data_IF_056581823240
#
_entry.id   IF_056581823240
#
_cell.length_a   1.000
_cell.length_b   1.000
_cell.length_c   1.000
_cell.angle_alpha   90.00
_cell.angle_beta   90.00
_cell.angle_gamma   90.00
#
_symmetry.space_group_name_H-M   'P 1'
#
loop_
_entity.id
_entity.type
_entity.pdbx_description
1 polymer ?
#
# COMPACT_ATOMS: atom_id res chain seq x y z
N UNK A 1 13.06 9.69 -3.35
CA UNK A 1 13.16 8.80 -1.93
C UNK A 1 11.74 8.88 -1.56
N UNK A 2 11.51 7.40 -1.08
CA UNK A 2 10.52 6.63 -0.45
C UNK A 2 10.98 7.36 0.91
N UNK A 3 9.74 8.11 1.89
CA UNK A 3 9.52 8.25 3.36
C UNK A 3 8.05 8.22 3.94
N UNK A 4 8.26 8.17 5.11
CA UNK A 4 6.82 8.54 5.95
C UNK A 4 6.40 9.61 5.60
N UNK A 5 4.96 10.14 5.18
CA UNK A 5 4.30 11.51 5.60
C UNK A 5 4.29 11.68 6.72
N UNK A 6 4.48 13.02 7.45
CA UNK A 6 4.61 13.39 8.74
C UNK A 6 4.11 14.73 8.25
N UNK A 7 3.48 15.21 7.08
CA UNK A 7 3.07 16.63 7.03
C UNK A 7 1.86 16.15 5.92
N UNK A 8 0.65 16.70 6.48
CA UNK A 8 -0.61 16.57 5.61
C UNK A 8 -0.58 17.63 4.03
N UNK A 9 -0.19 18.83 4.01
CA UNK A 9 0.25 19.54 2.85
C UNK A 9 0.73 18.78 2.15
N UNK A 10 1.45 18.22 2.17
CA UNK A 10 2.48 17.29 0.46
C UNK A 10 1.77 16.68 0.53
N UNK A 11 0.03 15.90 0.93
CA UNK A 11 -0.85 15.05 -0.02
C UNK A 11 -2.11 15.75 -0.82
N UNK A 12 -2.24 16.82 -0.70
CA UNK A 12 -3.35 17.53 -1.22
C UNK A 12 -3.56 17.49 -2.48
N UNK A 13 -2.39 17.59 -3.67
CA UNK A 13 -2.70 18.07 -4.84
C UNK A 13 -2.57 16.16 -5.05
N UNK A 14 -2.39 15.26 -4.48
CA UNK A 14 -2.46 13.34 -5.58
C UNK A 14 -3.22 12.74 -4.92
N UNK A 15 -4.25 12.97 -3.58
CA UNK A 15 -4.87 12.17 -3.22
C UNK A 15 -6.55 12.53 -3.69
N UNK A 16 -7.29 11.77 -4.01
CA UNK A 16 -8.85 11.42 -4.86
C UNK A 16 -9.28 10.76 -3.75
N UNK A 17 -8.53 9.63 -2.92
CA UNK A 17 -9.11 8.70 -2.60
C UNK A 17 -9.92 9.24 -0.97
N UNK A 18 -8.76 10.29 -0.36
CA UNK A 18 -9.28 10.73 1.20
C UNK A 18 -9.41 12.03 0.80
N UNK A 19 -10.41 13.04 1.53
CA UNK A 19 -10.38 14.16 2.01
C UNK A 19 -9.02 15.04 2.98
N UNK A 20 -9.29 15.58 3.43
CA UNK A 20 -8.23 16.44 4.26
C UNK A 20 -8.57 16.03 5.87
N UNK A 21 -9.48 16.09 6.19
CA UNK A 21 -9.99 15.70 7.42
C UNK A 21 -9.75 14.12 7.88
N UNK A 22 -9.92 13.35 7.06
CA UNK A 22 -9.61 12.08 6.72
C UNK A 22 -7.92 11.73 6.78
N UNK A 23 -7.15 12.55 5.50
CA UNK A 23 -5.41 12.44 5.73
C UNK A 23 -5.07 12.37 6.57
N UNK A 24 -5.31 13.71 7.60
CA UNK A 24 -4.97 14.27 8.79
C UNK A 24 -5.65 13.32 10.09
N UNK A 25 -6.36 12.49 9.96
CA UNK A 25 -6.50 11.00 10.58
C UNK A 25 -5.92 9.90 10.64
N UNK A 26 -5.16 10.01 9.22
CA UNK A 26 -4.54 8.45 8.91
C UNK A 26 -2.95 8.88 9.38
N UNK A 27 -2.95 9.95 9.20
CA UNK A 27 -1.03 10.82 9.72
C UNK A 27 -0.72 10.20 10.75
N UNK A 28 -1.84 10.27 11.65
CA UNK A 28 -1.72 10.53 13.15
C UNK A 28 -1.77 8.83 13.87
N UNK A 29 -2.18 8.13 13.14
CA UNK A 29 -2.58 6.57 13.47
C UNK A 29 -1.06 5.72 12.66
N UNK A 30 -0.10 5.07 13.38
CA UNK A 30 0.63 3.90 13.24
C UNK A 30 0.16 2.95 12.58
N UNK A 31 -1.00 2.06 12.45
CA UNK A 31 -1.14 1.07 12.04
C UNK A 31 -1.71 1.13 10.92
N UNK A 32 -1.94 2.94 10.31
CA UNK A 32 -2.08 3.08 8.60
C UNK A 32 -1.20 3.61 7.98
N UNK A 33 0.17 3.11 7.99
CA UNK A 33 1.66 3.90 7.83
C UNK A 33 1.23 4.64 6.15
N UNK A 34 1.84 5.64 5.89
CA UNK A 34 2.13 6.56 4.49
C UNK A 34 3.13 6.91 3.75
N UNK A 35 3.28 6.36 2.64
CA UNK A 35 4.55 6.65 1.88
C UNK A 35 4.65 7.27 0.95
N UNK A 36 5.80 7.95 0.29
CA UNK A 36 6.26 9.25 -0.19
C UNK A 36 7.42 8.44 -1.23
N UNK A 37 6.94 8.89 -2.18
CA UNK A 37 8.22 8.87 -3.15
C UNK A 37 8.15 10.68 -3.83
N UNK A 38 9.29 11.06 -3.12
CA UNK A 38 9.61 12.44 -3.56
C UNK A 38 11.26 13.01 -3.87
N UNK A 39 10.87 13.27 -5.27
CA UNK A 39 12.06 13.93 -5.94
C UNK A 39 11.75 15.59 -6.34
N UNK A 40 11.82 16.34 -5.33
CA UNK A 40 11.23 18.12 -5.30
C UNK A 40 10.19 17.99 -5.42
N UNK A 41 9.45 17.01 -5.87
CA UNK A 41 7.69 16.86 -5.82
C UNK A 41 7.33 15.50 -5.77
N UNK A 42 5.86 14.94 -5.11
CA UNK A 42 5.67 14.12 -5.12
C UNK A 42 5.16 13.68 -6.15
N UNK A 43 6.17 12.09 -6.46
CA UNK A 43 5.78 11.24 -7.47
C UNK A 43 5.40 9.97 -7.09
N UNK A 44 4.59 9.81 -6.13
CA UNK A 44 3.82 8.77 -5.85
C UNK A 44 3.62 8.27 -4.29
N UNK A 45 2.28 7.31 -3.96
CA UNK A 45 2.22 6.86 -2.71
C UNK A 45 1.61 6.02 -2.54
N UNK A 46 1.69 5.19 -1.36
CA UNK A 46 1.26 4.11 -1.02
C UNK A 46 0.40 4.27 0.29
N UNK A 47 -0.51 4.13 0.52
CA UNK A 47 -1.52 3.49 1.79
C UNK A 47 -1.57 2.41 2.25
N UNK A 48 -1.53 2.37 3.02
CA UNK A 48 -1.04 1.04 4.04
C UNK A 48 -1.88 0.69 5.65
N UNK A 49 -2.16 -0.53 5.75
CA UNK A 49 -2.96 -0.83 6.77
C UNK A 49 -2.35 -1.96 7.67
N UNK A 50 -1.54 -1.79 9.07
CA UNK A 50 -1.33 -3.13 9.42
C UNK A 50 -2.29 -3.88 10.08
N UNK A 51 -2.57 -5.12 10.55
CA UNK A 51 -3.40 -5.78 10.80
C UNK A 51 -2.84 -6.72 11.71
N UNK A 52 -3.02 -7.12 13.20
CA UNK A 52 -2.99 -8.54 13.11
C UNK A 52 -3.59 -9.18 14.14
N UNK A 53 -3.29 -11.02 14.28
CA UNK A 53 -4.31 -11.46 14.80
C UNK A 53 -3.55 -12.16 16.49
N UNK A 54 -4.10 -11.81 17.46
CA UNK A 54 -3.16 -12.25 18.82
C UNK A 54 -4.52 -13.55 19.11
N UNK A 55 -3.65 -13.63 20.49
CA UNK A 55 -4.71 -14.53 20.74
C UNK A 55 -5.52 -15.82 20.52
N UNK A 56 -5.60 -16.05 19.61
CA UNK A 56 -6.44 -16.92 18.81
C UNK A 56 -5.60 -18.05 19.24
N UNK A 57 -6.89 -18.97 20.21
CA UNK A 57 -6.27 -20.30 20.25
C UNK A 57 -5.73 -21.52 18.93
N UNK A 58 -6.37 -21.51 17.61
CA UNK A 58 -5.99 -21.74 16.62
C UNK A 58 -5.48 -21.51 15.72
N UNK A 59 -5.07 -20.34 15.67
CA UNK A 59 -4.46 -19.15 14.36
C UNK A 59 -2.74 -18.91 15.42
N UNK A 60 -1.53 -18.98 14.94
CA UNK A 60 -0.64 -18.05 14.95
C UNK A 60 -1.20 -16.86 15.03
N UNK A 61 0.08 -16.05 15.74
CA UNK A 61 -0.36 -14.71 15.88
C UNK A 61 0.56 -14.49 14.33
N UNK A 62 -0.47 -13.59 13.56
CA UNK A 62 -0.15 -13.09 12.31
C UNK A 62 -0.72 -11.06 12.25
N UNK A 63 1.07 -11.07 11.77
CA UNK A 63 1.19 -9.42 11.77
C UNK A 63 1.08 -9.27 10.46
N UNK A 64 0.47 -8.70 9.64
CA UNK A 64 -0.11 -8.56 8.08
C UNK A 64 0.39 -6.87 7.56
N UNK A 65 1.24 -6.52 6.44
CA UNK A 65 0.89 -4.90 6.15
C UNK A 65 -0.14 -5.47 4.82
N UNK A 66 -1.19 -4.57 4.82
CA UNK A 66 -2.00 -4.70 4.04
C UNK A 66 -1.75 -3.36 2.94
N UNK A 67 -1.03 -3.52 1.76
CA UNK A 67 -1.15 -2.15 0.67
C UNK A 67 -3.00 -1.95 0.27
N UNK A 68 -3.14 -0.52 0.61
CA UNK A 68 -4.65 -0.63 0.24
C UNK A 68 -4.55 0.56 -0.95
N UNK A 69 -3.46 1.05 -0.98
CA UNK A 69 -3.43 1.82 -2.96
C UNK A 69 -2.09 2.30 -2.70
N UNK A 70 -1.80 2.08 -3.96
CA UNK A 70 -0.33 2.74 -4.40
C UNK A 70 -0.48 3.34 -5.93
N UNK A 71 -0.04 4.67 -5.81
CA UNK A 71 -0.13 5.14 -7.05
C UNK A 71 1.03 6.16 -7.39
N UNK A 72 0.90 6.13 -8.46
CA UNK A 72 2.10 7.17 -9.27
C UNK A 72 1.79 7.77 -10.32
N UNK A 73 2.48 8.82 -9.99
CA UNK A 73 2.12 9.99 -10.98
C UNK A 73 2.37 9.47 -12.34
N UNK A 74 1.54 9.70 -13.70
CA UNK A 74 1.63 8.87 -15.13
C UNK A 74 2.91 9.52 -15.57
N UNK A 75 3.19 10.54 -15.34
CA UNK A 75 4.65 11.04 -16.05
C UNK A 75 5.83 10.72 -15.86
N UNK A 76 5.90 10.29 -14.39
CA UNK A 76 6.74 9.08 -14.09
C UNK A 76 6.69 7.95 -14.23
N UNK A 77 5.91 6.96 -14.82
CA UNK A 77 5.90 5.95 -15.35
C UNK A 77 7.16 5.32 -15.67
N UNK A 78 7.66 4.20 -15.87
CA UNK A 78 8.94 4.32 -16.36
C UNK A 78 10.38 4.50 -15.41
N UNK A 79 10.04 5.24 -14.42
CA UNK A 79 11.70 5.34 -13.75
C UNK A 79 11.36 4.81 -12.53
N UNK A 80 11.05 3.87 -12.93
CA UNK A 80 10.86 2.65 -11.06
C UNK A 80 10.05 3.34 -9.79
N UNK A 81 9.43 4.30 -9.74
CA UNK A 81 8.93 4.74 -8.77
C UNK A 81 7.69 3.96 -8.20
N UNK A 82 7.31 3.28 -8.95
CA UNK A 82 6.47 2.01 -8.26
C UNK A 82 7.14 0.90 -7.44
N UNK A 83 7.77 0.42 -8.28
CA UNK A 83 9.21 -0.13 -7.91
C UNK A 83 9.55 0.24 -6.03
N UNK A 84 10.39 1.33 -6.17
CA UNK A 84 10.91 2.06 -5.18
C UNK A 84 9.73 1.96 -3.56
N UNK A 85 8.49 2.25 -4.15
CA UNK A 85 7.69 2.52 -2.81
C UNK A 85 7.18 1.01 -2.91
N UNK A 86 7.55 0.22 -3.64
CA UNK A 86 6.93 -0.95 -3.33
C UNK A 86 8.06 -2.28 -2.27
N UNK A 87 8.93 -1.76 -2.81
CA UNK A 87 10.75 -2.06 -1.89
C UNK A 87 10.62 -1.73 -0.88
N UNK A 88 10.35 -0.42 -0.49
CA UNK A 88 10.42 -0.01 0.68
C UNK A 88 9.25 -0.09 1.28
N UNK A 89 7.97 -0.13 0.71
CA UNK A 89 7.11 -1.04 1.90
C UNK A 89 7.59 -2.71 2.06
N UNK A 90 7.92 -3.05 1.46
CA UNK A 90 8.37 -4.26 1.85
C UNK A 90 9.22 -4.22 2.98
N UNK A 91 10.41 -3.70 2.56
CA UNK A 91 11.70 -3.60 3.93
C UNK A 91 10.56 -2.86 5.09
N UNK A 92 10.05 -2.12 4.91
CA UNK A 92 9.53 -1.56 6.35
C UNK A 92 8.57 -2.43 6.89
N UNK A 93 7.68 -3.61 6.21
CA UNK A 93 6.95 -4.38 6.76
C UNK A 93 8.02 -5.89 7.52
N UNK A 94 8.53 -6.28 6.67
CA UNK A 94 9.95 -6.87 7.48
C UNK A 94 10.64 -6.10 8.66
N UNK A 95 11.14 -4.95 8.58
CA UNK A 95 11.34 -4.43 9.60
C UNK A 95 10.79 -4.17 10.50
N UNK A 96 9.23 -4.39 10.78
CA UNK A 96 8.57 -4.29 11.65
C UNK A 96 7.90 -5.52 12.15
N UNK A 97 8.37 -6.43 11.88
CA UNK A 97 8.19 -8.22 12.29
C UNK A 97 6.77 -8.86 11.12
N UNK A 98 6.49 -7.96 10.05
CA UNK A 98 5.17 -8.46 9.11
C UNK A 98 5.34 -9.86 8.89
N UNK A 99 4.29 -11.30 8.89
CA UNK A 99 4.85 -12.49 7.93
C UNK A 99 4.33 -12.26 6.87
N UNK A 100 3.80 -11.03 7.00
CA UNK A 100 3.07 -11.36 4.58
C UNK A 100 3.27 -10.05 4.82
N UNK A 101 3.15 -9.58 3.30
CA UNK A 101 2.58 -8.44 2.74
C UNK A 101 0.90 -8.68 1.76
N UNK A 102 -0.32 -8.17 1.79
CA UNK A 102 -1.07 -8.24 0.93
C UNK A 102 -1.53 -7.44 0.18
N UNK A 103 -2.10 -6.84 -0.93
CA UNK A 103 -2.91 -5.95 -1.88
C UNK A 103 -4.26 -7.11 -2.87
N UNK A 104 -5.00 -5.88 -3.13
CA UNK A 104 -6.00 -6.50 -3.76
C UNK A 104 -5.86 -6.55 -4.97
N UNK A 105 -6.03 -6.94 -5.95
CA UNK A 105 -6.18 -6.20 -7.60
C UNK A 105 -7.62 -6.48 -8.28
N UNK A 106 -8.18 -5.99 -9.12
CA UNK A 106 -9.86 -5.91 -9.48
C UNK A 106 -9.10 -6.81 -11.16
N UNK A 107 -9.83 -7.61 -11.05
CA UNK A 107 -9.88 -8.40 -12.40
C UNK A 107 -9.80 -7.39 -13.36
N UNK A 108 -9.16 -7.85 -14.62
CA UNK A 108 -8.91 -7.51 -15.68
C UNK A 108 -7.45 -5.80 -15.87
N UNK A 109 -7.46 -6.10 -14.41
CA UNK A 109 -5.85 -5.35 -14.31
C UNK A 109 -4.78 -5.90 -14.27
N UNK A 110 -4.36 -6.79 -15.52
CA UNK A 110 -3.67 -7.14 -16.18
C UNK A 110 -1.98 -6.53 -15.62
N UNK A 111 -1.97 -5.30 -15.79
CA UNK A 111 -0.50 -4.63 -15.60
C UNK A 111 -0.41 -4.04 -14.42
N UNK A 112 -0.96 -4.26 -13.36
CA UNK A 112 -0.50 -4.28 -12.07
C UNK A 112 -0.34 -5.82 -11.23
N UNK A 113 -1.69 -6.88 -12.21
CA UNK A 113 -1.18 -7.73 -11.49
C UNK A 113 0.56 -8.60 -11.85
N UNK A 114 0.87 -8.40 -13.32
CA UNK A 114 1.58 -8.47 -13.73
C UNK A 114 3.09 -7.91 -12.80
N UNK A 115 2.76 -6.72 -12.50
CA UNK A 115 4.01 -5.79 -12.12
C UNK A 115 4.16 -6.15 -10.47
N UNK A 116 3.12 -6.79 -9.73
CA UNK A 116 2.82 -7.34 -8.23
C UNK A 116 4.02 -8.68 -8.46
N UNK A 117 3.25 -9.79 -9.50
CA UNK A 117 3.93 -10.78 -9.98
C UNK A 117 5.45 -10.74 -10.30
N UNK A 118 5.79 -9.72 -10.76
CA UNK A 118 7.37 -9.44 -10.78
C UNK A 118 7.99 -9.34 -10.23
N UNK A 119 7.89 -8.72 -8.55
CA UNK A 119 8.14 -8.48 -7.32
C UNK A 119 7.51 -9.24 -6.61
N UNK A 120 7.94 -10.46 -7.07
CA UNK A 120 7.57 -11.87 -6.07
C UNK A 120 6.70 -12.48 -5.43
N UNK A 121 5.63 -11.53 -5.93
CA UNK A 121 3.76 -11.59 -4.88
C UNK A 121 3.03 -12.87 -5.77
N UNK A 122 2.53 -13.69 -5.17
CA UNK A 122 1.93 -14.84 -5.41
C UNK A 122 0.18 -14.62 -5.34
N UNK A 123 -0.44 -15.26 -6.19
CA UNK A 123 -2.10 -15.12 -5.78
C UNK A 123 -2.21 -15.90 -4.37
N UNK A 124 -2.89 -15.40 -3.43
CA UNK A 124 -3.08 -15.80 -2.04
C UNK A 124 -4.28 -16.93 -1.78
N UNK A 125 -5.33 -16.00 -2.81
CA UNK A 125 -6.44 -16.24 -2.82
C UNK A 125 -7.77 -15.61 -4.35
N UNK A 126 -8.67 -16.24 -4.15
CA UNK A 126 -9.56 -15.61 -5.08
C UNK A 126 -10.78 -15.28 -4.62
N UNK A 127 -11.09 -13.84 -4.37
CA UNK A 127 -12.77 -13.52 -4.54
C UNK A 127 -13.94 -13.53 -5.93
N UNK A 128 -15.16 -14.71 -5.43
CA UNK A 128 -16.16 -14.74 -6.72
C UNK A 128 -16.98 -13.80 -6.40
N UNK A 129 -17.74 -13.59 -7.28
CA UNK A 129 -19.38 -12.74 -6.73
C UNK A 129 -19.93 -13.19 -7.91
N UNK A 130 -21.69 -13.11 -7.45
CA UNK A 130 -22.67 -12.89 -8.27
C UNK A 130 -24.01 -11.79 -8.34
N UNK A 131 -23.72 -11.17 -9.33
CA UNK A 131 -24.64 -9.84 -8.84
C UNK A 131 -26.07 -9.98 -8.86
N UNK A 132 -27.03 -9.31 -8.39
CA UNK A 132 -28.42 -9.72 -8.16
C UNK A 132 -28.90 -8.54 -9.50
N UNK A 133 -29.81 -8.39 -10.11
CA UNK A 133 -30.39 -7.45 -10.63
C UNK A 133 -31.12 -6.98 -9.91
#
# INVERSE_FOLDING_TARGET
MVHHVLRPDLFKPYTTKYNEQELEALIGDDSKPIFVFEDGVILGHAFCMITEVKGDKLLEDIKTLYIDDICVDEKTRGKHVGKALYEYVRDYAASIGCNNITLNVWEGNDAALNFYKNMGMKVQKTTMEIVFP
#
